data_IF_788325812923
#
_entry.id   IF_788325812923
#
_cell.length_a   1.000
_cell.length_b   1.000
_cell.length_c   1.000
_cell.angle_alpha   90.00
_cell.angle_beta   90.00
_cell.angle_gamma   90.00
#
_symmetry.space_group_name_H-M   'P 1'
#
loop_
_entity.id
_entity.type
_entity.pdbx_description
1 polymer ?
#
# COMPACT_ATOMS: atom_id res chain seq x y z
N UNK A 1 -19.42 7.88 9.60
CA UNK A 1 -20.69 8.83 8.41
C UNK A 1 -20.89 8.59 6.99
N UNK A 2 -22.07 8.69 7.20
CA UNK A 2 -22.63 8.39 5.46
C UNK A 2 -21.63 9.94 4.48
N UNK A 3 -22.21 9.52 3.89
CA UNK A 3 -21.64 10.66 2.38
C UNK A 3 -22.63 11.63 2.44
N UNK A 4 -23.78 11.67 3.17
CA UNK A 4 -24.64 13.33 3.85
C UNK A 4 -23.90 13.65 4.92
N UNK A 5 -23.37 12.82 5.74
CA UNK A 5 -23.26 13.36 7.07
C UNK A 5 -21.87 13.89 7.07
N UNK A 6 -20.85 12.95 6.00
CA UNK A 6 -19.76 13.79 5.85
C UNK A 6 -19.43 15.38 5.24
N UNK A 7 -20.64 15.60 4.13
CA UNK A 7 -21.14 16.85 3.23
C UNK A 7 -21.92 17.66 4.52
N UNK A 8 -22.42 17.61 5.46
CA UNK A 8 -23.02 18.41 6.27
C UNK A 8 -21.60 18.91 7.29
N UNK A 9 -21.19 17.88 7.66
CA UNK A 9 -19.70 17.94 8.51
C UNK A 9 -18.87 18.87 7.78
N UNK A 10 -18.73 18.54 6.00
CA UNK A 10 -17.59 19.98 5.89
C UNK A 10 -18.45 21.42 5.47
N UNK A 11 -19.77 21.20 5.70
CA UNK A 11 -20.60 22.68 5.54
C UNK A 11 -20.38 23.30 6.60
N UNK A 12 -20.23 22.80 7.90
CA UNK A 12 -19.84 23.28 9.10
C UNK A 12 -18.45 23.82 9.03
N UNK A 13 -17.24 23.30 8.81
CA UNK A 13 -16.08 23.45 8.45
C UNK A 13 -16.72 25.46 7.38
N UNK A 14 -17.26 25.19 6.47
CA UNK A 14 -17.21 25.87 5.74
C UNK A 14 -17.78 27.18 6.23
N UNK A 15 -18.63 27.12 6.68
CA UNK A 15 -19.64 28.01 8.27
C UNK A 15 -18.77 28.70 9.07
N UNK A 16 -17.50 27.48 9.34
CA UNK A 16 -16.76 27.93 10.23
C UNK A 16 -15.56 29.15 10.08
N UNK A 17 -14.94 28.20 9.16
CA UNK A 17 -13.57 29.13 8.04
C UNK A 17 -13.78 29.73 6.77
N UNK A 18 -14.85 30.33 6.26
CA UNK A 18 -15.57 30.97 5.06
C UNK A 18 -14.59 30.00 3.64
N UNK A 19 -14.33 28.89 3.83
CA UNK A 19 -13.79 28.08 2.80
C UNK A 19 -14.50 26.93 2.28
N UNK A 20 -15.14 26.95 1.16
CA UNK A 20 -15.70 26.59 0.47
C UNK A 20 -15.31 24.91 0.06
N UNK A 21 -16.24 23.70 -0.19
CA UNK A 21 -15.83 22.29 -0.64
C UNK A 21 -16.60 21.95 -1.76
N UNK A 22 -15.91 21.65 -2.84
CA UNK A 22 -16.50 20.67 -4.02
C UNK A 22 -17.50 19.70 -3.81
N UNK A 23 -18.43 19.34 -3.99
CA UNK A 23 -19.00 18.14 -4.33
C UNK A 23 -18.37 17.30 -4.52
N UNK A 24 -16.99 16.98 -5.58
CA UNK A 24 -16.12 16.03 -5.92
C UNK A 24 -15.31 15.68 -4.74
N UNK A 25 -14.92 16.84 -4.05
CA UNK A 25 -14.45 16.76 -2.67
C UNK A 25 -14.36 16.15 -1.59
N UNK A 26 -15.73 16.58 -1.56
CA UNK A 26 -17.09 16.02 -0.62
C UNK A 26 -16.78 14.48 -0.74
N UNK A 27 -17.14 13.98 -2.01
CA UNK A 27 -17.14 12.75 -2.59
C UNK A 27 -15.95 11.80 -1.99
N UNK A 28 -14.58 12.44 -2.19
CA UNK A 28 -13.21 11.93 -2.32
C UNK A 28 -13.04 11.80 -0.68
N UNK A 29 -13.43 12.61 -0.22
CA UNK A 29 -13.22 13.24 1.26
C UNK A 29 -14.11 11.31 2.56
N UNK A 30 -15.24 11.50 1.83
CA UNK A 30 -15.77 10.16 2.00
C UNK A 30 -15.95 8.90 1.91
N UNK A 31 -14.83 8.25 0.33
CA UNK A 31 -14.34 7.65 0.10
C UNK A 31 -12.99 7.11 0.75
N UNK A 32 -11.80 8.09 0.54
CA UNK A 32 -10.84 7.91 1.50
C UNK A 32 -10.99 7.58 2.86
N UNK A 33 -11.63 7.69 3.53
CA UNK A 33 -11.88 8.24 4.77
C UNK A 33 -12.80 6.86 5.46
N UNK A 34 -13.67 6.44 4.37
CA UNK A 34 -14.80 5.36 4.69
C UNK A 34 -15.84 6.26 5.60
N UNK A 35 -16.05 7.59 5.87
CA UNK A 35 -17.00 8.48 6.99
C UNK A 35 -16.30 8.33 8.17
N UNK A 36 -15.09 8.00 8.42
CA UNK A 36 -14.47 7.60 9.97
C UNK A 36 -14.16 9.55 10.46
N UNK A 37 -14.66 9.49 11.38
CA UNK A 37 -14.98 10.83 11.74
C UNK A 37 -13.90 11.54 12.32
N UNK A 38 -12.86 10.94 13.00
CA UNK A 38 -11.46 11.61 13.05
C UNK A 38 -10.66 11.96 11.33
N UNK A 39 -10.98 11.00 10.12
CA UNK A 39 -10.30 11.42 9.36
C UNK A 39 -10.76 12.43 8.36
N UNK A 40 -12.52 12.38 8.39
CA UNK A 40 -13.16 13.58 7.66
C UNK A 40 -12.87 14.73 8.08
N UNK A 41 -12.56 14.76 9.53
CA UNK A 41 -12.58 16.38 10.09
C UNK A 41 -10.68 16.45 9.99
N UNK A 42 -9.59 15.50 10.36
CA UNK A 42 -8.64 15.79 9.99
C UNK A 42 -8.24 16.27 8.21
N UNK A 43 -8.56 15.10 7.54
CA UNK A 43 -8.80 16.18 5.81
C UNK A 43 -9.44 17.33 5.82
N UNK A 44 -10.88 17.67 6.20
CA UNK A 44 -10.89 18.86 5.78
C UNK A 44 -10.15 20.22 6.97
N UNK A 45 -9.45 19.70 8.10
CA UNK A 45 -8.83 20.97 8.75
C UNK A 45 -7.47 21.09 7.83
N UNK A 46 -6.71 19.94 7.42
CA UNK A 46 -5.56 20.14 6.62
C UNK A 46 -6.16 20.71 5.47
N UNK A 47 -6.73 20.39 4.56
CA UNK A 47 -7.11 21.33 3.10
C UNK A 47 -7.37 22.63 3.12
N UNK A 48 -8.33 22.76 4.48
CA UNK A 48 -8.38 24.34 5.05
C UNK A 48 -7.00 25.24 5.27
N UNK A 49 -5.52 24.39 5.56
CA UNK A 49 -4.61 24.69 6.51
C UNK A 49 -3.67 25.24 4.90
N UNK A 50 -4.13 24.39 4.25
CA UNK A 50 -2.66 24.23 2.72
C UNK A 50 -3.24 24.96 2.07
N UNK A 51 -4.90 25.55 2.36
CA UNK A 51 -5.74 26.97 1.39
C UNK A 51 -5.49 28.12 1.97
N UNK A 52 -4.58 29.14 1.95
CA UNK A 52 -4.63 30.32 2.34
C UNK A 52 -6.06 31.00 2.08
N UNK A 53 -6.33 31.34 0.39
CA UNK A 53 -7.17 32.05 -0.14
C UNK A 53 -8.76 31.40 0.31
N UNK A 54 -9.25 32.17 1.32
CA UNK A 54 -10.43 31.45 1.70
C UNK A 54 -11.63 31.57 0.16
N UNK A 55 -11.50 32.39 -0.78
CA UNK A 55 -12.46 32.03 -1.76
C UNK A 55 -12.39 30.85 -2.53
N UNK A 56 -11.38 30.46 -2.48
CA UNK A 56 -10.67 29.26 -3.41
C UNK A 56 -11.74 28.22 -3.09
N UNK A 57 -12.32 27.30 -3.86
CA UNK A 57 -13.12 25.98 -3.76
C UNK A 57 -12.23 25.34 -3.78
N UNK A 58 -12.13 24.18 -2.30
CA UNK A 58 -11.18 23.07 -2.36
C UNK A 58 -12.16 21.99 -3.16
N UNK A 59 -10.96 21.49 -4.33
CA UNK A 59 -11.11 20.23 -5.22
C UNK A 59 -10.61 19.24 -4.67
N UNK A 60 -11.08 17.96 -5.57
CA UNK A 60 -10.25 17.00 -5.32
C UNK A 60 -8.53 16.68 -4.73
N UNK A 61 -8.10 17.31 -5.65
CA UNK A 61 -6.60 17.49 -5.91
C UNK A 61 -6.14 18.26 -4.37
N UNK A 62 -6.83 18.82 -3.28
CA UNK A 62 -6.61 19.41 -2.35
C UNK A 62 -6.85 18.23 -1.28
N UNK A 63 -8.14 17.44 -1.44
CA UNK A 63 -7.96 16.41 -0.71
C UNK A 63 -7.03 15.13 -0.83
N UNK A 64 -6.03 15.23 -1.90
CA UNK A 64 -4.79 13.93 -2.49
C UNK A 64 -3.60 14.86 -1.72
N UNK A 65 -3.25 15.77 -1.64
CA UNK A 65 -2.21 16.71 -0.75
C UNK A 65 -2.62 16.85 0.68
N UNK A 66 -3.53 16.85 1.28
CA UNK A 66 -4.14 16.86 2.86
C UNK A 66 -3.77 15.09 2.97
N UNK A 67 -4.49 14.58 2.39
CA UNK A 67 -4.04 12.60 2.66
C UNK A 67 -2.64 12.46 3.12
N UNK A 68 -1.58 13.21 1.99
CA UNK A 68 -0.16 12.45 2.34
C UNK A 68 0.52 13.07 2.76
N UNK A 69 -0.25 14.47 3.52
CA UNK A 69 0.39 15.68 4.58
C UNK A 69 0.34 14.73 6.08
N UNK A 70 -1.43 14.14 5.94
CA UNK A 70 -1.44 13.72 6.99
C UNK A 70 -0.96 11.93 7.22
N UNK A 71 -0.95 11.52 6.18
CA UNK A 71 0.29 10.23 6.69
C UNK A 71 1.43 10.25 6.64
N UNK A 72 2.15 11.19 6.37
CA UNK A 72 3.70 12.03 6.13
C UNK A 72 3.74 12.27 7.86
N UNK A 73 2.98 13.29 8.61
CA UNK A 73 3.13 13.91 9.74
C UNK A 73 2.63 13.34 11.05
N UNK A 74 2.25 11.65 10.53
CA UNK A 74 1.73 10.37 11.21
C UNK A 74 1.27 11.65 12.57
N UNK A 75 -0.23 11.88 12.61
CA UNK A 75 -1.03 12.95 12.80
C UNK A 75 -1.31 12.23 14.31
N UNK A 76 -1.48 12.55 15.67
CA UNK A 76 -1.60 11.79 16.72
C UNK A 76 -2.53 10.31 16.57
N UNK A 77 -3.82 10.55 16.32
CA UNK A 77 -4.35 9.17 15.92
C UNK A 77 -4.14 8.22 15.28
N UNK A 78 -3.40 8.39 14.27
CA UNK A 78 -2.88 7.81 13.37
C UNK A 78 -1.63 6.64 14.42
N UNK A 79 -0.72 7.79 14.78
CA UNK A 79 0.28 7.06 15.84
C UNK A 79 -0.53 6.12 16.75
N UNK A 80 -1.85 6.53 17.75
CA UNK A 80 -2.47 5.47 18.64
C UNK A 80 -3.12 4.51 17.85
N UNK A 81 -2.94 4.14 16.88
CA UNK A 81 -3.91 2.78 15.68
C UNK A 81 -2.26 2.45 15.34
N UNK A 82 -1.80 3.52 14.82
CA UNK A 82 -0.26 2.09 14.72
C UNK A 82 0.36 1.54 15.97
N UNK A 83 0.38 2.16 17.25
CA UNK A 83 0.82 1.60 18.09
C UNK A 83 -0.07 -0.19 18.63
N UNK A 84 -1.18 -0.15 17.81
CA UNK A 84 -2.05 -1.23 18.44
C UNK A 84 -1.25 -2.54 16.99
N UNK A 85 -0.89 -2.12 15.97
CA UNK A 85 -0.23 -3.20 15.19
C UNK A 85 0.85 -4.12 15.69
N UNK A 86 1.12 -3.66 17.30
CA UNK A 86 2.62 -4.57 17.42
C UNK A 86 1.37 -5.79 18.39
N UNK A 87 0.10 -5.44 18.54
CA UNK A 87 -0.26 -6.27 19.70
C UNK A 87 -0.59 -7.68 18.75
N UNK A 88 -0.29 -9.50 19.43
CA UNK A 88 0.04 -10.23 18.87
C UNK A 88 -1.59 -10.70 18.05
N UNK A 89 -2.54 -10.57 18.64
CA UNK A 89 -4.00 -10.52 18.20
C UNK A 89 -4.54 -9.74 16.77
N UNK A 90 -3.84 -8.32 16.54
CA UNK A 90 -3.78 -7.66 15.54
C UNK A 90 -3.07 -8.49 14.39
N UNK A 91 -2.18 -8.89 14.55
CA UNK A 91 -1.00 -9.16 13.74
C UNK A 91 -0.97 -10.31 13.46
N UNK A 92 -2.15 -11.35 13.68
CA UNK A 92 -2.47 -12.23 13.25
C UNK A 92 -4.02 -12.01 12.14
N UNK A 93 -4.56 -11.37 12.37
CA UNK A 93 -5.45 -10.59 11.10
C UNK A 93 -4.66 -9.90 10.15
N UNK A 94 -3.64 -8.90 10.41
CA UNK A 94 -3.20 -8.11 9.58
C UNK A 94 -2.44 -8.58 8.81
N UNK A 95 -1.62 -9.72 9.33
CA UNK A 95 -0.35 -10.06 8.93
C UNK A 95 -1.05 -10.97 7.24
N UNK A 96 -2.12 -11.56 7.51
CA UNK A 96 -2.89 -12.42 6.48
C UNK A 96 -3.14 -11.52 4.93
N UNK A 97 -3.60 -10.14 5.44
CA UNK A 97 -4.19 -9.20 5.03
C UNK A 97 -2.97 -8.39 4.23
N UNK A 98 -1.88 -8.40 4.51
CA UNK A 98 -0.70 -8.10 3.63
C UNK A 98 0.06 -9.01 3.06
N UNK A 99 -0.39 -9.91 3.34
CA UNK A 99 0.15 -10.77 2.49
C UNK A 99 -0.87 -11.22 0.91
N UNK A 100 -1.85 -10.41 1.53
CA UNK A 100 -2.84 -11.22 0.47
C UNK A 100 -4.09 -12.56 0.83
N UNK A 101 -3.52 -12.92 1.17
CA UNK A 101 -3.67 -14.77 1.66
C UNK A 101 -5.12 -14.74 2.86
N UNK A 102 -5.61 -15.52 3.63
CA UNK A 102 -6.11 -15.81 4.53
C UNK A 102 -5.86 -16.40 5.44
N UNK A 103 -6.69 -15.71 7.18
CA UNK A 103 -6.40 -16.08 8.00
C UNK A 103 -6.47 -18.04 8.28
N UNK A 104 -5.78 -18.08 9.02
CA UNK A 104 -5.64 -19.55 9.42
C UNK A 104 -6.77 -20.21 10.31
N UNK A 105 -7.06 -21.54 10.63
CA UNK A 105 -7.96 -21.90 11.32
C UNK A 105 -7.34 -21.78 12.91
N UNK A 106 -6.73 -21.43 13.16
CA UNK A 106 -6.19 -20.77 14.70
C UNK A 106 -6.76 -19.36 14.94
N UNK A 107 -7.07 -18.44 14.10
CA UNK A 107 -8.28 -17.46 14.31
C UNK A 107 -9.07 -17.28 14.94
N UNK A 108 -9.51 -17.32 16.51
CA UNK A 108 -10.64 -16.59 17.04
C UNK A 108 -11.30 -15.40 16.39
N UNK A 109 -12.75 -15.92 16.43
CA UNK A 109 -13.78 -14.84 16.19
C UNK A 109 -13.70 -13.60 17.41
N UNK A 110 -13.03 -13.95 18.29
CA UNK A 110 -12.78 -12.87 19.60
C UNK A 110 -11.86 -11.53 18.74
N UNK A 111 -10.92 -11.91 18.38
CA UNK A 111 -10.09 -11.77 17.29
C UNK A 111 -10.30 -10.35 16.40
N UNK A 112 -10.93 -10.94 15.16
CA UNK A 112 -11.85 -10.44 14.37
C UNK A 112 -12.54 -9.26 14.94
N UNK A 113 -13.46 -9.20 15.69
CA UNK A 113 -14.01 -9.03 16.83
C UNK A 113 -13.50 -7.09 17.62
N UNK A 114 -12.23 -7.47 17.69
CA UNK A 114 -11.31 -6.86 18.47
C UNK A 114 -11.26 -5.83 17.62
N UNK A 115 -10.52 -6.61 16.10
CA UNK A 115 -9.66 -5.73 15.23
C UNK A 115 -11.07 -5.03 14.59
N UNK A 116 -11.92 -5.21 14.34
CA UNK A 116 -13.06 -4.54 13.98
C UNK A 116 -13.78 -3.31 14.77
N UNK A 117 -13.59 -3.22 16.69
CA UNK A 117 -13.64 -2.43 17.20
C UNK A 117 -12.64 -0.93 17.40
N UNK A 118 -11.27 -1.88 16.98
CA UNK A 118 -10.42 -0.61 16.59
C UNK A 118 -10.78 0.17 15.64
N UNK A 119 -11.28 -0.41 14.62
CA UNK A 119 -11.64 0.30 13.67
C UNK A 119 -10.83 0.53 12.26
N UNK A 120 -9.87 -0.62 12.74
CA UNK A 120 -8.72 -1.36 11.61
C UNK A 120 -8.88 -1.63 10.57
N UNK A 121 -9.84 -2.64 10.85
CA UNK A 121 -10.64 -3.76 9.48
C UNK A 121 -12.31 -3.17 10.03
N UNK A 122 -12.88 -3.64 8.60
CA UNK A 122 -14.53 -3.43 8.82
C UNK A 122 -14.81 -4.43 7.70
N UNK A 123 -16.16 -5.29 8.68
CA UNK A 123 -16.78 -6.45 7.75
C UNK A 123 -17.66 -5.77 6.82
N UNK A 124 -17.22 -5.57 5.18
CA UNK A 124 -17.65 -5.44 4.22
C UNK A 124 -18.84 -6.14 3.42
N UNK A 125 -20.05 -6.34 3.00
CA UNK A 125 -20.80 -7.72 2.40
C UNK A 125 -20.15 -9.02 2.69
N UNK A 126 -19.91 -9.19 3.93
CA UNK A 126 -19.67 -10.67 4.60
C UNK A 126 -17.76 -10.71 4.26
N UNK A 127 -17.14 -9.47 4.15
CA UNK A 127 -15.85 -9.95 4.08
C UNK A 127 -14.98 -8.67 4.80
N UNK A 128 -14.11 -9.58 5.70
CA UNK A 128 -13.16 -8.61 6.49
C UNK A 128 -11.94 -7.77 5.34
N UNK A 129 -11.88 -6.24 5.35
CA UNK A 129 -11.14 -5.39 4.87
C UNK A 129 -10.55 -4.39 5.74
N UNK A 130 -9.17 -3.84 5.22
CA UNK A 130 -8.45 -2.51 5.72
C UNK A 130 -9.77 -1.32 5.27
N UNK A 131 -9.91 -0.68 7.20
CA UNK A 131 -11.56 -0.27 7.08
C UNK A 131 -12.14 1.13 6.36
N UNK A 132 -10.35 1.60 5.70
CA UNK A 132 -10.52 2.99 4.84
C UNK A 132 -9.16 2.91 3.99
N UNK A 133 -9.55 3.30 2.82
CA UNK A 133 -8.62 3.60 1.99
C UNK A 133 -7.05 4.04 2.12
N UNK A 134 -7.00 5.51 3.38
CA UNK A 134 -5.56 6.19 3.87
C UNK A 134 -5.27 4.73 4.56
N UNK A 135 -6.01 3.80 5.83
CA UNK A 135 -5.40 3.05 6.56
C UNK A 135 -4.51 1.87 5.85
N UNK A 136 -5.28 1.55 4.27
CA UNK A 136 -4.75 0.27 3.43
C UNK A 136 -3.08 1.41 2.82
N UNK A 137 -3.06 2.85 3.48
CA UNK A 137 -1.98 3.37 2.96
C UNK A 137 -0.91 3.47 3.68
N UNK A 138 -1.45 3.66 5.25
CA UNK A 138 -0.62 3.93 6.38
C UNK A 138 0.26 3.30 7.14
N UNK A 139 -0.76 1.84 7.19
CA UNK A 139 -0.13 0.28 7.36
C UNK A 139 0.72 0.09 7.17
N UNK A 140 1.24 -0.28 5.76
CA UNK A 140 2.36 -0.41 5.57
C UNK A 140 3.78 0.52 5.39
N UNK A 141 3.30 1.80 5.33
CA UNK A 141 4.49 2.49 5.79
C UNK A 141 4.77 2.76 6.93
N UNK A 142 3.80 2.66 7.97
CA UNK A 142 4.53 2.60 9.05
C UNK A 142 4.69 1.60 9.93
N UNK A 143 4.23 0.60 9.30
CA UNK A 143 5.37 -0.86 9.31
C UNK A 143 6.88 -1.37 8.97
N UNK A 144 7.08 -0.26 7.78
CA UNK A 144 7.98 0.07 7.15
C UNK A 144 9.16 0.89 6.95
N UNK A 145 8.64 1.93 8.32
CA UNK A 145 8.91 3.15 8.00
C UNK A 145 10.75 3.28 8.75
N UNK A 146 11.39 2.29 9.83
CA UNK A 146 12.28 2.28 9.97
C UNK A 146 13.20 1.73 9.18
N UNK A 147 13.03 1.02 8.74
CA UNK A 147 13.68 0.31 7.84
C UNK A 147 13.80 1.21 6.35
N UNK A 148 12.85 2.11 5.94
CA UNK A 148 13.22 2.62 4.88
C UNK A 148 14.34 3.91 5.52
N UNK A 149 14.15 4.65 6.65
CA UNK A 149 14.96 5.52 7.10
C UNK A 149 16.22 5.04 7.16
N UNK A 150 17.14 3.57 7.23
CA UNK A 150 18.21 3.42 7.27
C UNK A 150 18.47 2.70 6.03
N UNK A 151 17.57 2.75 4.65
CA UNK A 151 18.24 2.57 3.66
C UNK A 151 19.05 3.72 2.92
N UNK A 152 20.58 3.45 3.17
CA UNK A 152 21.47 4.53 2.33
C UNK A 152 21.05 4.19 0.88
N UNK A 153 20.04 4.86 0.20
CA UNK A 153 19.82 4.21 -1.11
C UNK A 153 19.12 5.99 -2.05
N UNK A 154 19.97 6.07 -3.36
CA UNK A 154 19.98 7.26 -4.04
C UNK A 154 18.90 7.18 -5.29
N UNK A 155 17.72 7.60 -5.05
CA UNK A 155 15.87 7.26 -5.90
C UNK A 155 16.76 7.96 -7.44
N UNK A 156 17.11 8.94 -6.95
CA UNK A 156 17.67 10.00 -8.66
C UNK A 156 18.38 8.11 -10.08
N UNK A 157 19.19 7.07 -9.35
CA UNK A 157 19.42 6.31 -9.98
C UNK A 157 18.55 5.34 -10.96
N UNK A 158 17.16 5.44 -10.40
CA UNK A 158 16.02 4.44 -11.13
C UNK A 158 15.61 5.68 -12.21
N UNK A 159 15.70 7.39 -12.15
CA UNK A 159 14.85 7.88 -13.17
C UNK A 159 16.17 8.13 -14.37
N UNK A 160 15.11 7.50 -15.56
CA UNK A 160 15.89 7.77 -16.75
C UNK A 160 15.92 9.04 -17.25
N UNK A 161 17.11 9.14 -18.31
CA UNK A 161 17.32 10.65 -19.08
C UNK A 161 15.87 11.59 -19.45
N UNK A 162 14.65 10.56 -19.51
CA UNK A 162 13.38 11.00 -20.11
C UNK A 162 12.59 11.53 -18.84
N UNK A 163 13.36 11.17 -17.42
CA UNK A 163 11.93 11.58 -16.52
C UNK A 163 11.39 10.40 -15.89
N UNK A 164 11.42 9.03 -16.84
CA UNK A 164 10.40 8.20 -16.22
C UNK A 164 11.17 7.10 -15.32
N UNK A 165 10.31 6.28 -14.46
CA UNK A 165 10.51 5.18 -13.71
C UNK A 165 11.54 4.22 -14.16
N UNK A 166 12.30 3.39 -14.34
CA UNK A 166 13.10 2.33 -14.55
C UNK A 166 12.90 1.32 -13.33
N UNK A 167 11.71 0.61 -13.39
CA UNK A 167 11.14 0.11 -12.04
C UNK A 167 12.17 -1.69 -12.68
N UNK A 168 12.20 -1.94 -14.53
CA UNK A 168 12.82 -3.09 -14.12
C UNK A 168 14.57 -2.67 -13.86
N UNK A 169 15.29 -1.64 -13.49
CA UNK A 169 16.68 -1.49 -12.96
C UNK A 169 16.20 -1.49 -11.32
N UNK A 170 15.35 -0.79 -11.26
CA UNK A 170 15.18 -0.63 -9.51
C UNK A 170 14.53 -2.34 -8.95
N UNK A 171 14.25 -3.23 -9.58
CA UNK A 171 14.24 -4.13 -9.01
C UNK A 171 15.05 -5.51 -9.12
N UNK A 172 16.00 -5.15 -10.11
CA UNK A 172 17.15 -5.76 -10.19
C UNK A 172 18.00 -5.08 -9.20
N UNK A 173 18.44 -4.11 -8.79
CA UNK A 173 18.77 -3.78 -7.49
C UNK A 173 18.32 -3.93 -6.43
N UNK A 174 17.13 -3.81 -6.21
CA UNK A 174 16.35 -4.60 -5.03
C UNK A 174 16.68 -6.01 -4.78
N UNK A 175 17.21 -7.10 -5.88
CA UNK A 175 17.11 -8.05 -5.94
C UNK A 175 18.74 -8.14 -5.30
N UNK A 176 19.56 -7.68 -5.57
CA UNK A 176 21.12 -7.56 -5.16
C UNK A 176 21.11 -7.59 -3.57
N UNK A 177 20.35 -6.31 -3.08
CA UNK A 177 20.03 -5.75 -1.79
C UNK A 177 19.22 -6.94 -0.73
N UNK A 178 18.58 -7.43 -1.72
CA UNK A 178 17.87 -8.43 -0.95
C UNK A 178 18.60 -9.70 -0.57
N UNK A 179 19.21 -10.35 -1.43
CA UNK A 179 20.49 -11.36 -1.38
C UNK A 179 21.83 -10.53 0.20
N UNK A 180 21.90 -9.77 -0.16
CA UNK A 180 23.09 -9.07 0.88
C UNK A 180 22.59 -8.66 1.95
N UNK A 181 21.42 -7.76 2.07
CA UNK A 181 21.02 -7.81 3.44
C UNK A 181 19.46 -7.84 4.06
N UNK A 182 18.70 -7.99 2.68
CA UNK A 182 17.59 -7.46 2.89
C UNK A 182 16.20 -8.62 3.24
N UNK A 183 17.19 -9.96 3.30
CA UNK A 183 16.31 -11.03 3.77
C UNK A 183 16.56 -11.01 5.56
N UNK A 184 18.04 -10.86 5.84
CA UNK A 184 18.25 -10.41 7.69
C UNK A 184 17.36 -9.60 7.86
N UNK A 185 17.15 -8.30 6.90
CA UNK A 185 16.46 -6.96 7.73
C UNK A 185 14.75 -6.95 7.55
N UNK A 186 14.62 -8.09 6.84
CA UNK A 186 13.04 -8.60 6.56
C UNK A 186 12.59 -9.50 7.40
N UNK A 187 13.52 -9.92 8.34
CA UNK A 187 13.36 -10.88 9.88
C UNK A 187 13.42 -9.72 10.56
N UNK A 188 13.76 -9.08 10.87
CA UNK A 188 13.73 -7.83 12.08
C UNK A 188 12.35 -7.24 12.10
N UNK A 189 11.21 -7.48 11.33
CA UNK A 189 9.45 -7.23 11.43
C UNK A 189 9.01 -7.49 12.35
N UNK A 190 8.08 -6.63 12.85
CA UNK A 190 7.59 -7.70 14.36
C UNK A 190 6.23 -8.58 13.03
N UNK A 191 6.01 -8.18 11.93
CA UNK A 191 5.43 -8.61 11.08
C UNK A 191 5.98 -9.64 9.98
N UNK A 192 6.70 -10.52 10.83
CA UNK A 192 7.79 -11.78 10.02
C UNK A 192 7.50 -11.99 8.82
N UNK A 193 6.21 -12.77 8.68
CA UNK A 193 5.86 -13.39 7.45
C UNK A 193 5.61 -12.60 6.38
N UNK A 194 4.91 -11.33 6.56
CA UNK A 194 5.08 -10.48 5.55
C UNK A 194 6.34 -9.37 5.28
N UNK A 195 7.60 -9.81 6.05
CA UNK A 195 8.44 -8.87 6.06
C UNK A 195 9.67 -8.97 4.86
N UNK A 196 8.86 -9.82 3.90
CA UNK A 196 9.35 -9.22 2.36
C UNK A 196 8.57 -8.54 1.90
N UNK A 197 7.41 -8.65 2.08
CA UNK A 197 6.19 -7.45 1.03
C UNK A 197 6.85 -6.39 1.49
N UNK A 198 6.85 -6.30 3.31
CA UNK A 198 7.17 -4.76 3.78
C UNK A 198 8.73 -3.92 3.57
N UNK A 199 9.95 -5.19 3.25
CA UNK A 199 10.90 -4.76 2.66
C UNK A 199 10.74 -4.00 1.60
N UNK A 200 10.11 -4.49 0.44
CA UNK A 200 10.00 -4.19 -1.03
C UNK A 200 9.26 -2.88 -0.71
N UNK A 201 8.46 -2.90 0.40
CA UNK A 201 7.54 -1.33 0.09
C UNK A 201 8.88 -0.59 0.91
N UNK A 202 9.38 -0.73 1.70
CA UNK A 202 10.76 0.55 2.53
C UNK A 202 11.37 1.10 0.96
N UNK A 203 11.46 -0.01 0.15
CA UNK A 203 12.90 0.20 -1.16
C UNK A 203 11.67 1.13 -1.90
N UNK A 204 10.63 0.66 -2.34
CA UNK A 204 10.08 1.77 -3.27
C UNK A 204 9.31 2.77 -2.79
N UNK A 205 9.13 2.85 -1.63
CA UNK A 205 9.19 4.27 -0.93
C UNK A 205 9.72 5.23 -0.87
N UNK A 206 10.86 4.59 -0.31
CA UNK A 206 12.06 5.77 -1.19
C UNK A 206 12.33 6.21 -2.25
N UNK A 207 11.87 5.49 -3.20
CA UNK A 207 11.98 5.81 -4.15
C UNK A 207 11.02 6.45 -4.93
N UNK A 208 9.57 6.42 -4.49
CA UNK A 208 8.68 7.00 -5.15
C UNK A 208 8.40 8.48 -4.33
N UNK A 209 8.50 8.75 -3.02
CA UNK A 209 8.82 10.20 -1.82
C UNK A 209 9.51 11.03 -2.58
N UNK A 210 10.10 10.81 -4.59
CA UNK A 210 10.94 12.09 -4.44
C UNK A 210 9.67 12.48 -5.97
N UNK A 211 8.63 11.56 -6.37
CA UNK A 211 7.46 12.23 -7.33
C UNK A 211 6.10 11.15 -7.77
N UNK A 212 6.12 10.20 -6.91
CA UNK A 212 5.31 9.55 -7.54
C UNK A 212 4.41 8.85 -5.94
N UNK A 213 4.13 7.13 -6.08
CA UNK A 213 2.91 7.17 -5.27
C UNK A 213 2.93 5.56 -5.82
N UNK A 214 2.79 4.97 -4.45
CA UNK A 214 2.51 3.26 -4.42
C UNK A 214 1.28 3.30 -3.61
N UNK A 215 0.24 2.57 -4.55
CA UNK A 215 -1.00 2.49 -4.17
C UNK A 215 -1.20 0.86 -4.00
N UNK A 216 -1.74 0.35 -2.68
CA UNK A 216 -1.85 -1.10 -2.51
C UNK A 216 -3.69 -1.42 -2.15
N UNK A 217 -3.70 -2.80 -3.04
CA UNK A 217 -5.30 -3.11 -2.78
C UNK A 217 -4.72 -4.63 -2.24
N UNK A 218 -5.68 -4.54 -0.96
CA UNK A 218 -6.00 -4.79 0.10
C UNK A 218 -6.84 -5.78 0.73
N UNK A 219 -7.30 -7.20 0.72
CA UNK A 219 -8.72 -8.18 0.89
C UNK A 219 -8.51 -9.69 1.09
N UNK A 220 -9.03 -9.83 2.50
CA UNK A 220 -8.52 -11.61 2.26
C UNK A 220 -9.00 -12.47 1.63
N UNK A 221 -8.18 -13.22 0.72
CA UNK A 221 -8.63 -14.18 -0.25
C UNK A 221 -9.34 -14.04 -1.17
N UNK A 222 -8.63 -13.08 -2.24
CA UNK A 222 -9.23 -12.82 -3.49
C UNK A 222 -8.26 -12.11 -4.10
N UNK A 223 -7.04 -12.63 -4.27
CA UNK A 223 -5.60 -12.26 -5.38
C UNK A 223 -6.10 -11.04 -5.83
N UNK A 224 -5.78 -9.60 -5.12
CA UNK A 224 -5.57 -8.65 -5.26
C UNK A 224 -3.87 -8.47 -5.70
N UNK A 225 -3.84 -7.62 -6.18
CA UNK A 225 -2.81 -6.91 -7.15
C UNK A 225 -1.93 -6.21 -5.39
N UNK A 226 -0.80 -6.76 -5.62
CA UNK A 226 -0.32 -6.56 -4.37
C UNK A 226 0.20 -4.56 -4.45
N UNK A 227 0.73 -4.54 -5.56
CA UNK A 227 1.10 -2.80 -5.67
C UNK A 227 1.33 -1.96 -7.09
N UNK A 228 0.39 -1.24 -7.65
CA UNK A 228 0.45 -0.10 -8.64
C UNK A 228 1.22 1.21 -7.97
N UNK A 229 2.53 0.99 -8.57
CA UNK A 229 3.46 2.31 -8.81
C UNK A 229 3.33 3.08 -9.43
N UNK A 230 2.62 4.50 -9.64
CA UNK A 230 2.40 5.16 -10.00
C UNK A 230 3.33 6.60 -10.33
N UNK A 231 3.94 7.16 -11.96
CA UNK A 231 4.97 8.32 -11.43
C UNK A 231 4.92 8.76 -12.96
N UNK A 232 4.83 10.05 -12.78
CA UNK A 232 4.80 11.05 -13.97
C UNK A 232 3.62 10.73 -15.19
N UNK A 233 2.53 10.15 -14.29
CA UNK A 233 1.33 9.74 -15.41
C UNK A 233 1.50 8.15 -16.13
N UNK A 234 2.68 8.12 -15.60
CA UNK A 234 3.29 6.04 -15.52
C UNK A 234 2.44 5.27 -14.86
N UNK A 235 1.94 4.16 -14.53
CA UNK A 235 1.61 3.43 -13.90
C UNK A 235 2.79 1.91 -14.03
N UNK A 236 3.27 1.21 -12.96
CA UNK A 236 3.82 -0.14 -13.32
C UNK A 236 3.22 -1.00 -12.06
N UNK A 237 2.61 -1.76 -12.64
CA UNK A 237 2.23 -2.90 -11.86
C UNK A 237 3.31 -4.42 -11.25
N UNK A 238 3.55 -4.21 -10.07
CA UNK A 238 3.95 -5.32 -8.79
C UNK A 238 3.23 -6.36 -8.31
N UNK A 239 3.25 -7.44 -8.64
CA UNK A 239 2.95 -8.59 -7.65
C UNK A 239 4.04 -9.35 -7.15
N UNK A 240 3.57 -9.65 -5.85
CA UNK A 240 4.72 -10.04 -5.01
C UNK A 240 3.66 -11.13 -4.30
N UNK A 241 4.95 -12.41 -4.43
CA UNK A 241 4.71 -13.64 -4.08
C UNK A 241 5.77 -14.34 -3.09
N UNK A 242 5.23 -14.86 -1.67
CA UNK A 242 5.77 -16.03 -1.06
C UNK A 242 6.06 -17.01 -1.79
N UNK A 243 6.66 -17.85 -2.55
CA UNK A 243 6.97 -19.38 -3.35
C UNK A 243 6.58 -19.87 -2.21
N UNK A 244 5.44 -20.65 -2.36
CA UNK A 244 4.66 -22.09 -1.28
C UNK A 244 5.05 -22.98 -2.27
N UNK A 245 4.42 -23.48 -3.21
CA UNK A 245 5.00 -24.14 -4.33
C UNK A 245 5.40 -24.29 -5.77
N UNK A 246 5.66 -25.47 -6.40
CA UNK A 246 6.46 -25.12 -7.84
C UNK A 246 4.96 -24.60 -8.55
N UNK A 247 3.86 -24.05 -8.91
CA UNK A 247 2.89 -23.93 -9.05
C UNK A 247 2.92 -22.44 -8.96
N UNK A 248 3.43 -21.86 -7.86
CA UNK A 248 2.64 -20.74 -7.13
C UNK A 248 3.44 -19.62 -8.10
N UNK A 249 4.18 -19.54 -9.09
CA UNK A 249 4.84 -18.49 -10.26
C UNK A 249 3.80 -18.68 -11.25
N UNK A 250 3.49 -19.78 -11.87
CA UNK A 250 2.61 -20.07 -12.78
C UNK A 250 1.47 -19.10 -12.74
N UNK A 251 0.61 -19.84 -11.37
CA UNK A 251 -0.93 -18.95 -10.95
C UNK A 251 -0.64 -17.58 -10.61
N UNK A 252 0.42 -16.98 -10.02
CA UNK A 252 0.53 -15.77 -9.54
C UNK A 252 0.70 -14.92 -11.20
N UNK A 253 1.74 -15.28 -12.14
CA UNK A 253 1.81 -14.92 -13.27
C UNK A 253 0.48 -14.59 -13.97
N UNK A 254 -0.04 -15.40 -13.86
CA UNK A 254 -1.84 -15.50 -14.75
C UNK A 254 -2.62 -14.16 -14.09
N UNK A 255 -2.49 -14.64 -12.77
CA UNK A 255 -3.08 -13.72 -11.98
C UNK A 255 -2.74 -11.99 -12.10
N UNK A 256 -1.54 -11.49 -12.42
CA UNK A 256 -0.99 -10.62 -12.66
C UNK A 256 -1.32 -10.25 -14.25
N UNK A 257 -1.29 -11.26 -15.42
CA UNK A 257 -1.65 -10.59 -16.81
C UNK A 257 -3.29 -10.56 -17.16
N UNK A 258 -4.46 -11.14 -15.88
CA UNK A 258 -5.33 -11.03 -15.93
C UNK A 258 -5.99 -8.93 -14.99
N UNK A 259 -5.12 -9.23 -14.42
CA UNK A 259 -5.11 -7.76 -13.64
C UNK A 259 -4.41 -6.25 -14.47
N UNK A 260 -3.35 -6.88 -15.41
CA UNK A 260 -2.94 -5.95 -16.75
C UNK A 260 -4.10 -5.68 -17.50
N UNK A 261 -4.66 -6.68 -18.12
CA UNK A 261 -5.80 -6.80 -18.88
C UNK A 261 -6.73 -5.51 -18.44
N UNK A 262 -7.70 -5.56 -17.30
CA UNK A 262 -8.19 -4.57 -16.71
C UNK A 262 -7.44 -3.25 -16.75
N UNK A 263 -6.17 -3.19 -16.47
CA UNK A 263 -6.31 -1.40 -16.41
C UNK A 263 -5.12 -1.34 -17.66
N UNK A 264 -5.51 -2.24 -18.92
CA UNK A 264 -5.18 -1.76 -20.11
C UNK A 264 -3.61 -1.74 -20.48
N UNK A 265 -2.65 -2.40 -19.64
CA UNK A 265 -1.49 -2.26 -19.74
C UNK A 265 -1.03 -3.71 -20.37
N UNK A 266 0.31 -3.49 -20.85
CA UNK A 266 1.15 -4.71 -21.53
C UNK A 266 1.99 -5.04 -20.82
N UNK A 267 2.20 -4.86 -19.68
CA UNK A 267 3.55 -4.99 -18.89
C UNK A 267 3.09 -5.10 -17.67
N UNK A 268 4.15 -6.01 -16.60
CA UNK A 268 4.05 -6.42 -15.25
C UNK A 268 5.16 -7.02 -14.48
N UNK A 269 5.82 -7.06 -13.54
CA UNK A 269 6.48 -7.42 -12.66
C UNK A 269 5.93 -8.27 -11.41
N UNK A 270 6.79 -9.39 -11.22
CA UNK A 270 6.11 -10.73 -10.48
C UNK A 270 7.41 -10.62 -9.81
N UNK A 271 7.79 -10.60 -8.27
CA UNK A 271 8.65 -10.86 -7.47
C UNK A 271 8.52 -11.85 -6.56
N UNK A 272 8.92 -12.99 -7.43
CA UNK A 272 8.89 -13.71 -6.08
C UNK A 272 9.85 -14.38 -4.98
N UNK A 273 9.71 -14.63 -3.74
CA UNK A 273 10.45 -14.82 -2.65
C UNK A 273 10.39 -15.95 -2.46
N UNK A 274 11.92 -16.59 -2.17
CA UNK A 274 11.84 -17.98 -1.79
C UNK A 274 12.64 -18.02 -0.60
N UNK A 275 11.82 -18.08 0.35
CA UNK A 275 12.46 -18.49 2.02
C UNK A 275 13.41 -19.64 2.44
N UNK A 276 12.89 -20.71 1.39
CA UNK A 276 13.47 -22.27 2.08
C UNK A 276 15.15 -21.74 2.21
N UNK A 277 15.35 -22.81 3.41
CA UNK A 277 16.56 -22.86 3.63
C UNK A 277 17.77 -23.73 2.84
N UNK A 278 17.32 -24.79 1.85
CA UNK A 278 17.75 -25.29 0.85
C UNK A 278 18.50 -24.70 -0.47
N UNK A 279 17.39 -24.16 -1.18
CA UNK A 279 18.13 -23.48 -2.04
C UNK A 279 18.98 -23.00 -2.34
N UNK A 280 19.87 -22.57 -2.98
CA UNK A 280 21.50 -21.77 -2.81
C UNK A 280 20.48 -20.26 -3.55
N UNK A 281 21.63 -18.88 -3.39
CA UNK A 281 21.22 -17.92 -3.36
C UNK A 281 21.56 -18.12 -5.66
N UNK A 282 22.14 -18.45 -5.78
CA UNK A 282 22.05 -19.27 -7.74
C UNK A 282 20.89 -19.44 -7.64
N UNK A 283 20.47 -19.90 -7.23
CA UNK A 283 18.86 -20.76 -7.39
C UNK A 283 17.57 -20.22 -7.27
N UNK A 284 17.75 -19.26 -6.47
CA UNK A 284 16.67 -17.91 -5.81
C UNK A 284 16.90 -16.89 -6.69
N UNK A 285 17.97 -16.13 -7.02
CA UNK A 285 18.06 -14.68 -7.56
C UNK A 285 18.00 -15.65 -9.72
N UNK A 286 16.73 -15.24 -10.00
CA UNK A 286 16.52 -14.84 -11.29
C UNK A 286 15.80 -14.20 -12.20
N UNK A 287 15.71 -14.00 -13.50
CA UNK A 287 15.54 -13.09 -13.91
C UNK A 287 14.45 -13.79 -15.03
N UNK A 288 12.75 -13.95 -15.14
CA UNK A 288 12.79 -14.54 -16.58
C UNK A 288 11.00 -13.79 -17.08
N UNK A 289 11.34 -13.60 -18.30
CA UNK A 289 10.61 -12.99 -18.95
C UNK A 289 9.20 -14.22 -19.42
N UNK A 290 7.84 -14.29 -18.96
CA UNK A 290 6.75 -14.99 -19.31
C UNK A 290 5.95 -13.83 -20.66
N UNK A 291 5.33 -14.49 -21.31
CA UNK A 291 4.34 -13.97 -22.13
C UNK A 291 3.02 -14.89 -21.78
N UNK A 292 2.04 -13.89 -21.30
CA UNK A 292 0.78 -14.63 -21.00
C UNK A 292 -0.68 -13.84 -21.46
N UNK A 293 -1.37 -14.40 -21.82
CA UNK A 293 -2.67 -13.65 -23.22
C UNK A 293 -2.02 -12.16 -23.44
N UNK A 294 -0.79 -12.26 -24.74
CA UNK A 294 -0.61 -11.17 -24.68
C UNK A 294 0.33 -10.06 -23.80
N UNK A 295 0.58 -10.49 -22.61
CA UNK A 295 1.23 -9.75 -21.78
C UNK A 295 2.20 -10.02 -21.61
N UNK A 296 3.27 -8.91 -21.18
CA UNK A 296 4.64 -9.52 -20.74
C UNK A 296 4.85 -9.21 -19.55
N UNK A 297 5.20 -10.89 -18.53
CA UNK A 297 5.43 -10.24 -17.08
C UNK A 297 6.94 -10.55 -16.85
N UNK A 298 7.58 -10.24 -16.30
CA UNK A 298 8.64 -9.45 -15.86
C UNK A 298 8.84 -10.78 -14.64
N UNK A 299 9.53 -11.95 -14.04
CA UNK A 299 10.16 -12.48 -12.80
C UNK A 299 10.83 -12.22 -12.66
N UNK A 300 10.89 -11.53 -11.49
CA UNK A 300 11.94 -11.55 -10.42
C UNK A 300 12.06 -12.44 -8.98
N UNK A 301 13.03 -13.91 -9.25
CA UNK A 301 13.24 -14.30 -7.83
C UNK A 301 14.10 -14.14 -7.09
N UNK A 302 13.37 -13.78 -5.93
CA UNK A 302 14.58 -13.20 -4.26
C UNK A 302 14.39 -13.80 -3.62
#
# INVERSE_FOLDING_TARGET
FTRDEVAELLSQHTAATGQPFGADAVGLVHELSQGHPWLVNALADQMVRDVWDRSVVLLPANVEAAKETIIRERRTHIDSLLARLHEERVQRIITPMLLGERTGHDVLNDDFSYVVGLGIVALRKGRYEIANPIYREVIPRALSFDQQAQLDHDPTRYITANGCLDVGKLLREFQTFWREDGHLAAGGFSYREAGPHLMLMAFLQRVVNSGGQVQREYGLGRGRLDLVVAWHGEQHVIEIKLRRDTMTEARAAKQLAGYLDGLGLTEGYLVLFDLRQGPSWEEKLYENVLEIAGKRVLVLGC
#
